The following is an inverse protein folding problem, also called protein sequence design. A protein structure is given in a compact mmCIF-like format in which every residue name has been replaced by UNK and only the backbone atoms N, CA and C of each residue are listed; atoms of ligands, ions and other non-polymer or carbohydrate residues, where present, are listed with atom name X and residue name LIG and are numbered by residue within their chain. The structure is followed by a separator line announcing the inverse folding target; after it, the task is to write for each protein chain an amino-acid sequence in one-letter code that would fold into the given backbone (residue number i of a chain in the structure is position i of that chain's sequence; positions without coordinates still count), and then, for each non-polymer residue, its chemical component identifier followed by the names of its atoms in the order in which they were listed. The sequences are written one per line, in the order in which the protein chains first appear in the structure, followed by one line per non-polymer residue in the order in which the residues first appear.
data_IF_997905961601
#
_entry.id   IF_997905961601
#
_cell.length_a   1.000
_cell.length_b   1.000
_cell.length_c   1.000
_cell.angle_alpha   90.00
_cell.angle_beta   90.00
_cell.angle_gamma   90.00
#
_symmetry.space_group_name_H-M   'P 1'
#
loop_
_entity.id
_entity.type
_entity.pdbx_description
1 polymer ?
#
# COMPACT_ATOMS: atom_id res chain seq x y z
N UNK A 1 11.90 3.62 -6.43
CA UNK A 1 11.38 1.91 -5.53
C UNK A 1 12.26 1.19 -6.77
N UNK A 2 12.91 -0.05 -5.19
CA UNK A 2 13.74 -1.15 -5.83
C UNK A 2 13.75 -2.22 -4.92
N UNK A 3 13.71 -3.29 -5.49
CA UNK A 3 13.09 -4.91 -5.50
C UNK A 3 14.03 -5.71 -6.22
N UNK A 4 14.43 -6.62 -5.03
CA UNK A 4 15.32 -7.82 -5.99
C UNK A 4 13.96 -9.02 -6.40
N UNK A 5 14.15 -9.04 -7.50
CA UNK A 5 13.07 -9.93 -8.04
C UNK A 5 13.33 -11.37 -8.17
N UNK A 6 12.12 -11.81 -8.83
CA UNK A 6 12.22 -13.19 -9.39
C UNK A 6 11.13 -13.58 -10.46
N UNK A 7 11.56 -14.29 -11.17
CA UNK A 7 10.74 -14.35 -12.73
C UNK A 7 9.18 -14.67 -12.51
N UNK A 8 8.50 -14.39 -11.76
CA UNK A 8 7.22 -14.81 -11.49
C UNK A 8 6.51 -13.51 -11.03
N UNK A 9 6.97 -12.33 -10.98
CA UNK A 9 6.22 -11.44 -10.26
C UNK A 9 6.48 -9.92 -11.40
N UNK A 10 5.18 -9.62 -11.15
CA UNK A 10 4.73 -8.66 -12.95
C UNK A 10 4.39 -7.49 -12.18
N UNK A 11 5.03 -5.86 -13.03
CA UNK A 11 4.51 -4.89 -12.70
C UNK A 11 3.07 -5.13 -13.47
N UNK A 12 1.84 -4.66 -12.83
CA UNK A 12 0.70 -3.91 -13.30
C UNK A 12 0.22 -2.48 -12.32
N UNK A 13 -0.42 -2.13 -13.09
CA UNK A 13 -0.77 -0.14 -12.89
C UNK A 13 -2.63 -1.40 -12.88
N UNK A 14 -2.98 -0.67 -11.00
CA UNK A 14 -4.41 -0.61 -10.94
C UNK A 14 -5.25 0.80 -11.56
N UNK A 15 -6.21 0.72 -12.35
CA UNK A 15 -7.23 2.10 -12.62
C UNK A 15 -8.31 1.37 -12.05
N UNK A 16 -9.49 1.11 -13.45
CA UNK A 16 -11.01 0.64 -12.78
C UNK A 16 -10.44 -0.69 -12.97
N UNK A 17 -9.40 -0.86 -14.00
CA UNK A 17 -9.12 -2.94 -14.49
C UNK A 17 -7.92 -2.76 -13.80
N UNK A 18 -7.24 -4.07 -13.52
CA UNK A 18 -5.90 -4.37 -13.40
C UNK A 18 -5.72 -4.33 -15.10
N UNK A 19 -4.11 -4.28 -15.56
CA UNK A 19 -3.61 -4.07 -15.94
C UNK A 19 -1.98 -4.60 -16.30
N UNK A 20 -1.49 -4.85 -17.02
CA UNK A 20 -0.11 -5.28 -17.35
C UNK A 20 1.28 -4.31 -18.01
N UNK A 21 1.95 -3.75 -16.81
CA UNK A 21 2.73 -3.27 -17.88
C UNK A 21 4.22 -4.29 -18.54
N UNK A 22 4.10 -3.14 -19.67
CA UNK A 22 5.26 -4.29 -20.34
C UNK A 22 6.24 -2.96 -21.17
N UNK A 23 7.71 -3.74 -20.98
CA UNK A 23 8.65 -2.81 -20.96
C UNK A 23 8.97 -3.09 -22.44
N UNK A 24 8.85 -2.02 -23.69
CA UNK A 24 9.30 -2.25 -25.07
C UNK A 24 10.36 -0.65 -25.34
N UNK A 25 11.47 -1.28 -25.80
CA UNK A 25 12.30 -0.38 -26.59
C UNK A 25 12.44 1.18 -25.65
N UNK A 26 13.04 1.18 -24.15
CA UNK A 26 12.81 1.69 -23.22
C UNK A 26 11.67 2.39 -22.40
N UNK A 27 10.35 1.76 -22.94
CA UNK A 27 9.51 2.54 -22.54
C UNK A 27 8.08 1.63 -21.95
N UNK A 28 7.18 2.14 -21.01
CA UNK A 28 6.04 1.75 -20.36
C UNK A 28 4.83 1.66 -21.06
N UNK A 29 4.35 0.60 -21.74
CA UNK A 29 3.36 0.19 -22.25
C UNK A 29 2.11 -0.63 -21.51
N UNK A 30 1.17 -0.01 -21.30
CA UNK A 30 -0.13 -0.28 -20.78
C UNK A 30 -1.46 -0.61 -21.60
N UNK A 31 -1.82 -1.88 -21.64
CA UNK A 31 -3.14 -2.23 -23.42
C UNK A 31 -2.85 -1.55 -24.41
N UNK A 32 -1.65 -1.47 -24.80
CA UNK A 32 -0.80 -1.05 -26.05
C UNK A 32 -0.81 0.74 -25.94
N UNK A 33 -1.13 1.36 -25.20
CA UNK A 33 -0.67 2.98 -24.94
C UNK A 33 0.45 3.07 -23.86
N UNK A 34 1.68 3.93 -24.71
CA UNK A 34 2.35 4.35 -23.94
C UNK A 34 2.04 5.30 -22.56
N UNK A 35 2.67 4.74 -21.54
CA UNK A 35 2.41 5.25 -20.13
C UNK A 35 3.25 5.84 -19.27
N UNK A 36 4.63 6.17 -19.73
CA UNK A 36 5.81 5.93 -18.99
C UNK A 36 7.20 6.03 -19.82
N UNK A 37 7.83 6.30 -19.48
CA UNK A 37 9.71 6.36 -20.67
C UNK A 37 10.54 5.82 -19.19
N UNK A 38 11.74 5.78 -20.25
CA UNK A 38 12.83 5.65 -18.96
C UNK A 38 12.66 3.89 -18.44
N UNK A 39 11.47 2.80 -19.11
CA UNK A 39 11.15 2.02 -18.63
C UNK A 39 11.88 0.58 -18.79
N UNK A 40 12.55 0.42 -17.69
CA UNK A 40 13.96 -1.01 -18.36
C UNK A 40 13.58 -1.65 -17.26
N UNK A 41 13.95 -3.05 -17.38
CA UNK A 41 14.61 -4.57 -17.14
C UNK A 41 15.87 -4.62 -16.76
N UNK A 42 16.49 -4.24 -15.77
CA UNK A 42 17.81 -4.03 -15.71
C UNK A 42 18.24 -5.75 -14.84
N UNK A 43 19.80 -6.06 -15.43
CA UNK A 43 20.18 -7.13 -14.41
C UNK A 43 19.53 -8.44 -14.31
N UNK A 44 19.36 -8.77 -15.66
CA UNK A 44 18.57 -10.12 -15.55
C UNK A 44 17.21 -10.03 -14.78
N UNK A 45 16.34 -9.49 -14.50
CA UNK A 45 15.01 -8.97 -13.56
C UNK A 45 15.54 -8.66 -12.60
N UNK A 46 16.39 -8.52 -11.79
CA UNK A 46 16.77 -8.10 -10.55
C UNK A 46 16.70 -6.65 -10.14
N UNK A 47 16.80 -5.76 -11.09
CA UNK A 47 16.17 -4.33 -11.04
C UNK A 47 14.90 -3.82 -11.88
N UNK A 48 13.85 -3.86 -11.50
CA UNK A 48 12.63 -2.98 -11.95
C UNK A 48 12.58 -1.04 -12.08
N UNK A 49 12.45 -0.92 -13.12
CA UNK A 49 12.47 0.42 -13.60
C UNK A 49 11.30 0.90 -13.97
N UNK A 50 10.53 1.62 -13.32
CA UNK A 50 9.25 2.16 -13.87
C UNK A 50 9.23 3.66 -13.61
N UNK A 51 9.16 4.47 -14.56
CA UNK A 51 8.91 5.84 -14.39
C UNK A 51 7.86 6.27 -15.60
N UNK A 52 6.51 6.94 -15.01
CA UNK A 52 5.38 6.98 -15.74
C UNK A 52 5.15 8.47 -15.75
N UNK A 53 4.64 8.75 -16.85
CA UNK A 53 4.61 9.75 -17.22
C UNK A 53 3.99 10.87 -16.49
N UNK A 54 2.66 10.46 -16.33
CA UNK A 54 1.37 10.86 -15.73
C UNK A 54 1.02 9.86 -14.70
N UNK A 55 0.80 10.33 -13.50
CA UNK A 55 0.73 9.08 -12.53
C UNK A 55 -1.22 9.64 -12.48
N UNK A 56 -1.67 10.70 -12.73
CA UNK A 56 -3.09 10.46 -12.74
C UNK A 56 -3.99 10.07 -13.37
N UNK A 57 -3.64 9.39 -14.20
CA UNK A 57 -4.46 8.46 -14.72
C UNK A 57 -3.85 7.23 -14.64
N UNK A 58 -3.49 6.87 -13.55
CA UNK A 58 -3.24 5.59 -12.50
C UNK A 58 -4.08 5.73 -11.00
N UNK A 59 -4.65 5.08 -10.48
CA UNK A 59 -4.75 4.65 -8.99
C UNK A 59 -3.43 4.24 -8.12
N UNK A 60 -3.07 3.58 -8.56
CA UNK A 60 -2.26 2.39 -7.91
C UNK A 60 -1.05 1.84 -8.50
N UNK A 61 0.33 1.91 -8.65
CA UNK A 61 1.24 0.71 -9.11
C UNK A 61 1.43 -0.34 -7.90
N UNK A 62 1.67 -1.29 -8.58
CA UNK A 62 1.75 -2.56 -7.75
C UNK A 62 2.34 -3.66 -8.73
N UNK A 63 3.07 -4.68 -7.70
CA UNK A 63 4.14 -5.74 -7.86
C UNK A 63 3.38 -6.82 -7.49
N UNK A 64 2.98 -7.44 -8.36
CA UNK A 64 1.96 -8.67 -8.02
C UNK A 64 2.67 -10.27 -8.79
N UNK A 65 2.26 -11.19 -8.09
CA UNK A 65 2.39 -12.67 -8.59
C UNK A 65 1.25 -12.79 -9.14
N UNK A 66 0.97 -13.82 -9.65
CA UNK A 66 -0.21 -14.54 -10.06
C UNK A 66 -1.35 -14.63 -9.08
N UNK A 67 -0.30 -15.17 -7.67
CA UNK A 67 -1.56 -15.38 -6.74
C UNK A 67 -1.31 -14.20 -5.06
N UNK A 68 -0.44 -13.12 -5.39
CA UNK A 68 -0.16 -12.54 -4.19
C UNK A 68 -0.14 -10.83 -4.74
N UNK A 69 -0.18 -9.85 -4.20
CA UNK A 69 0.24 -8.39 -3.88
C UNK A 69 1.71 -8.31 -3.12
N UNK A 70 2.80 -8.25 -3.68
CA UNK A 70 4.01 -7.92 -3.31
C UNK A 70 4.14 -6.62 -2.88
N UNK A 71 3.79 -5.80 -3.43
CA UNK A 71 3.79 -4.30 -2.92
C UNK A 71 2.81 -3.46 -3.83
N UNK A 72 2.29 -2.46 -3.32
CA UNK A 72 0.89 -1.30 -3.72
C UNK A 72 1.73 -0.07 -3.53
N UNK A 73 1.86 0.95 -4.45
CA UNK A 73 1.75 2.55 -3.75
C UNK A 73 0.72 3.19 -4.47
N UNK A 74 0.18 3.86 -4.04
CA UNK A 74 -1.04 4.32 -4.46
C UNK A 74 -0.58 6.17 -4.82
N UNK A 75 -1.11 6.09 -6.14
CA UNK A 75 -0.53 7.76 -6.20
C UNK A 75 -2.10 8.20 -6.17
N UNK A 76 -1.55 9.43 -5.38
CA UNK A 76 -2.08 10.92 -4.71
C UNK A 76 -1.85 11.86 -4.82
N UNK A 77 -2.07 12.47 -6.10
CA UNK A 77 -1.41 13.93 -6.11
C UNK A 77 -1.65 15.07 -5.44
N UNK A 78 -0.80 15.71 -5.41
CA UNK A 78 -0.96 16.90 -4.32
C UNK A 78 -1.15 16.37 -2.75
N UNK A 79 -1.24 14.75 -2.73
CA UNK A 79 -2.02 14.63 -1.34
C UNK A 79 -3.25 14.69 -1.21
N UNK A 80 -4.39 15.24 -2.22
CA UNK A 80 -5.53 15.27 -2.21
C UNK A 80 -6.46 14.02 -2.10
N UNK A 81 -6.83 13.31 -0.44
CA UNK A 81 -7.40 12.04 -0.07
C UNK A 81 -8.92 13.13 -0.21
N UNK A 82 -9.48 11.48 -1.27
CA UNK A 82 -10.78 11.59 -1.16
C UNK A 82 -11.34 11.08 0.56
N UNK A 83 -12.47 11.73 1.29
CA UNK A 83 -13.18 10.39 2.02
C UNK A 83 -13.76 9.33 1.58
N UNK A 84 -13.11 8.21 1.93
CA UNK A 84 -13.44 6.74 2.14
C UNK A 84 -15.38 6.67 2.16
N UNK A 85 -15.72 5.81 1.11
CA UNK A 85 -17.23 5.57 1.36
C UNK A 85 -17.06 4.09 3.05
N UNK A 86 -17.96 3.28 3.00
CA UNK A 86 -18.27 2.96 4.02
C UNK A 86 -17.64 1.88 3.46
N UNK A 87 -16.87 0.98 3.57
CA UNK A 87 -15.89 -0.27 3.64
C UNK A 87 -14.92 -0.12 2.42
N UNK A 88 -14.09 1.21 2.51
CA UNK A 88 -13.43 1.71 1.93
C UNK A 88 -12.25 1.76 2.72
N UNK A 89 -10.67 1.46 2.60
CA UNK A 89 -9.82 2.28 3.12
C UNK A 89 -9.27 3.38 3.34
N UNK A 90 -9.45 3.99 4.47
CA UNK A 90 -8.78 5.54 4.33
C UNK A 90 -7.39 5.50 4.19
N UNK A 91 -6.90 6.11 3.04
CA UNK A 91 -5.83 6.52 2.66
C UNK A 91 -4.63 7.47 3.46
N UNK A 92 -5.45 8.53 3.73
CA UNK A 92 -4.85 9.66 4.54
C UNK A 92 -4.57 8.88 5.62
N UNK A 93 -5.30 8.35 6.75
CA UNK A 93 -5.30 7.78 7.96
C UNK A 93 -3.76 6.99 7.95
N UNK A 94 -3.47 6.18 7.21
CA UNK A 94 -2.36 5.36 6.98
C UNK A 94 -1.03 6.22 6.28
N UNK A 95 -1.07 7.38 5.72
CA UNK A 95 -0.02 8.12 4.85
C UNK A 95 1.29 8.36 6.01
N UNK A 96 2.29 8.44 5.57
CA UNK A 96 2.97 7.95 4.49
C UNK A 96 2.84 6.58 3.93
N UNK A 97 3.12 6.23 2.96
CA UNK A 97 3.13 4.35 2.82
C UNK A 97 4.38 3.53 3.15
N UNK A 98 5.52 4.15 3.29
CA UNK A 98 6.77 3.98 3.37
C UNK A 98 7.09 4.89 4.94
N UNK A 99 7.62 4.11 5.57
CA UNK A 99 8.58 4.55 6.83
C UNK A 99 9.87 4.04 6.76
N UNK A 100 10.95 4.96 7.26
CA UNK A 100 12.31 5.05 7.43
C UNK A 100 12.70 4.81 8.64
N UNK A 101 12.96 4.04 9.41
CA UNK A 101 12.53 4.22 10.98
C UNK A 101 14.31 3.36 11.48
N UNK A 102 15.34 3.46 11.22
CA UNK A 102 17.12 3.03 10.89
C UNK A 102 16.43 2.91 12.80
N UNK A 103 17.40 1.70 13.15
CA UNK A 103 17.85 1.96 14.90
C UNK A 103 16.62 1.83 15.57
N UNK A 104 15.35 2.12 15.11
CA UNK A 104 13.87 1.91 16.34
C UNK A 104 13.56 0.19 16.26
N UNK A 105 13.09 -0.05 17.80
CA UNK A 105 12.27 -0.84 18.30
C UNK A 105 10.89 -1.54 17.42
N UNK A 106 10.31 -0.36 17.78
CA UNK A 106 9.04 -0.14 17.51
C UNK A 106 8.35 1.23 16.57
N UNK A 107 7.09 0.99 15.76
CA UNK A 107 6.77 2.06 15.13
C UNK A 107 5.36 2.18 15.74
N UNK A 108 4.39 3.20 15.76
CA UNK A 108 3.06 3.53 15.54
C UNK A 108 2.40 3.71 14.37
N UNK A 109 1.70 2.88 13.58
CA UNK A 109 0.81 3.27 12.67
C UNK A 109 -0.60 3.10 12.79
N UNK A 110 -1.20 3.72 11.93
CA UNK A 110 -2.43 3.72 12.11
C UNK A 110 -3.31 3.45 10.81
N UNK A 111 -4.27 2.93 10.55
CA UNK A 111 -5.20 2.21 9.32
C UNK A 111 -6.91 2.43 10.00
N UNK A 112 -7.55 3.08 8.94
CA UNK A 112 -8.65 3.28 9.04
C UNK A 112 -9.47 2.74 7.72
N UNK A 113 -10.95 2.83 8.09
CA UNK A 113 -11.66 2.00 7.04
C UNK A 113 -13.14 2.94 7.23
N UNK A 114 -13.46 3.35 6.15
CA UNK A 114 -14.58 4.36 6.11
C UNK A 114 -16.21 3.63 6.46
N UNK A 115 -17.04 4.34 6.91
CA UNK A 115 -18.40 3.88 7.83
C UNK A 115 -18.25 3.79 9.21
N UNK A 116 -18.21 4.84 10.39
CA UNK A 116 -18.34 4.07 11.65
C UNK A 116 -19.45 2.92 12.50
N UNK A 117 -20.68 2.76 11.19
CA UNK A 117 -21.41 2.60 12.11
C UNK A 117 -21.65 0.63 10.76
N UNK A 118 -20.57 0.91 9.14
CA UNK A 118 -20.75 0.02 8.79
C UNK A 118 -20.45 -1.79 9.42
N UNK A 119 -20.89 -2.32 9.26
CA UNK A 119 -20.90 -3.80 9.58
C UNK A 119 -19.92 -4.58 8.60
N UNK A 120 -18.67 -4.24 7.97
CA UNK A 120 -17.81 -4.65 6.87
C UNK A 120 -16.74 -5.11 7.66
N UNK A 121 -15.64 -6.99 7.09
CA UNK A 121 -14.88 -7.16 7.40
C UNK A 121 -13.72 -6.34 7.23
N UNK A 122 -12.74 -6.26 8.04
CA UNK A 122 -11.58 -5.70 7.41
C UNK A 122 -10.02 -6.73 7.93
N UNK A 123 -9.09 -6.89 7.70
CA UNK A 123 -8.21 -7.84 7.69
C UNK A 123 -6.71 -6.99 8.61
N UNK A 124 -6.05 -7.63 8.98
CA UNK A 124 -4.46 -6.54 8.94
C UNK A 124 -3.43 -8.03 8.97
N UNK A 125 -2.79 -8.05 7.75
CA UNK A 125 -1.78 -8.79 7.63
C UNK A 125 -0.30 -7.98 7.99
N UNK A 126 0.83 -8.74 8.76
CA UNK A 126 2.27 -8.10 9.03
C UNK A 126 2.93 -9.53 8.09
N UNK A 127 3.54 -9.06 7.46
CA UNK A 127 4.55 -10.30 6.94
C UNK A 127 3.88 -11.23 6.50
N UNK A 128 2.46 -11.15 5.39
CA UNK A 128 1.80 -12.66 5.55
C UNK A 128 0.85 -13.30 6.30
N UNK A 129 1.18 -12.88 7.92
CA UNK A 129 0.35 -13.39 8.75
C UNK A 129 -0.43 -12.24 9.13
N UNK A 130 -1.58 -13.23 8.85
CA UNK A 130 -2.95 -12.45 9.88
C UNK A 130 -3.11 -11.92 11.04
N UNK A 131 -2.89 -10.94 11.39
CA UNK A 131 -2.17 -10.74 12.53
C UNK A 131 -3.20 -9.86 13.54
N UNK A 132 -4.44 -9.32 12.93
CA UNK A 132 -5.95 -9.18 13.40
C UNK A 132 -7.16 -9.14 12.21
N UNK A 133 -8.39 -9.67 12.66
CA UNK A 133 -9.35 -9.35 11.44
C UNK A 133 -10.52 -9.43 12.56
N UNK A 134 -11.46 -7.92 12.04
CA UNK A 134 -12.59 -7.11 12.44
C UNK A 134 -13.32 -7.34 11.58
N UNK A 135 -14.77 -7.43 12.29
CA UNK A 135 -16.38 -6.81 11.33
C UNK A 135 -17.19 -6.09 12.39
N UNK A 136 -17.00 -4.85 11.68
CA UNK A 136 -17.96 -3.71 12.37
C UNK A 136 -16.19 -3.16 12.86
N UNK A 137 -16.17 -2.75 13.85
CA UNK A 137 -15.29 -2.29 15.11
C UNK A 137 -14.98 -3.28 15.70
N UNK A 138 -15.21 -4.35 15.80
CA UNK A 138 -14.96 -5.64 17.32
C UNK A 138 -13.75 -6.46 16.32
N UNK A 139 -12.71 -7.08 17.15
CA UNK A 139 -12.27 -7.94 17.11
C UNK A 139 -12.35 -9.43 16.84
N UNK A 140 -12.59 -9.78 15.50
CA UNK A 140 -12.94 -11.37 15.57
C UNK A 140 -11.60 -12.44 15.73
N UNK A 141 -10.20 -11.92 15.77
CA UNK A 141 -9.12 -13.28 15.76
C UNK A 141 -8.18 -12.03 15.44
N UNK A 142 -7.22 -12.39 16.74
CA UNK A 142 -5.79 -11.72 16.68
C UNK A 142 -5.43 -11.44 18.45
N UNK A 143 -4.65 -10.44 18.65
CA UNK A 143 -4.05 -10.12 19.94
C UNK A 143 -4.15 -8.70 19.90
N UNK A 144 -4.73 -7.99 18.69
CA UNK A 144 -4.65 -6.04 19.04
C UNK A 144 -5.95 -6.23 19.45
N UNK A 145 -6.25 -4.91 19.47
CA UNK A 145 -7.77 -4.16 20.04
C UNK A 145 -8.30 -4.13 18.79
N UNK A 146 -9.81 -3.66 19.39
CA UNK A 146 -11.04 -3.26 18.70
C UNK A 146 -10.48 -1.83 18.32
N UNK A 147 -11.07 -1.78 16.91
CA UNK A 147 -10.93 -0.80 16.38
C UNK A 147 -11.68 0.65 17.00
N UNK A 148 -11.03 1.69 16.87
CA UNK A 148 -11.61 3.33 17.72
C UNK A 148 -12.87 3.53 16.53
N UNK A 149 -14.44 3.52 16.81
CA UNK A 149 -14.95 4.86 15.71
C UNK A 149 -15.53 6.06 16.35
N UNK A 150 -14.95 7.09 15.07
CA UNK A 150 -14.76 8.60 14.97
C UNK A 150 -16.23 8.52 13.91
N UNK A 151 -17.54 8.80 14.72
CA UNK A 151 -18.72 9.75 14.07
C UNK A 151 -18.55 10.33 13.47
N UNK A 152 -17.29 11.11 13.70
CA UNK A 152 -17.35 12.39 12.93
C UNK A 152 -16.82 12.46 11.71
N UNK A 153 -15.71 11.66 11.49
CA UNK A 153 -15.05 11.49 10.38
C UNK A 153 -16.02 10.21 9.84
N UNK A 154 -16.88 9.21 10.22
CA UNK A 154 -17.46 8.53 9.39
C UNK A 154 -16.10 7.50 9.37
N UNK A 155 -15.55 7.18 10.46
CA UNK A 155 -14.58 6.07 10.38
C UNK A 155 -14.18 5.07 11.61
N UNK A 156 -13.72 3.88 10.95
CA UNK A 156 -13.04 2.69 12.21
C UNK A 156 -11.45 2.97 12.47
N UNK A 157 -10.84 3.33 13.21
CA UNK A 157 -9.69 3.46 13.03
C UNK A 157 -9.05 2.15 14.40
N UNK A 158 -7.63 1.95 13.67
CA UNK A 158 -6.90 1.13 14.20
C UNK A 158 -5.58 2.32 14.50
N UNK A 159 -5.15 2.45 15.85
CA UNK A 159 -3.94 2.93 16.45
C UNK A 159 -3.05 1.76 17.21
N UNK A 160 -1.81 1.52 16.27
CA UNK A 160 -1.20 0.50 17.44
C UNK A 160 0.70 0.36 16.83
N UNK A 161 1.48 0.22 17.98
CA UNK A 161 2.65 0.37 18.08
C UNK A 161 3.37 -1.05 18.14
N UNK A 162 3.84 -1.46 16.43
CA UNK A 162 4.21 -2.39 16.55
C UNK A 162 5.44 -2.61 16.24
N UNK A 163 5.80 -4.08 16.62
CA UNK A 163 7.24 -4.27 17.23
C UNK A 163 8.21 -4.72 15.64
N UNK A 164 9.63 -4.14 15.50
CA UNK A 164 10.21 -4.73 14.35
C UNK A 164 9.95 -6.74 14.53
N UNK A 165 9.81 -7.07 13.44
CA UNK A 165 9.96 -8.63 13.15
C UNK A 165 11.04 -8.96 12.04
N UNK A 166 11.41 -8.26 11.27
CA UNK A 166 12.31 -8.13 9.91
C UNK A 166 12.97 -6.91 9.77
N UNK A 167 13.89 -7.12 8.82
CA UNK A 167 14.67 -5.83 8.85
C UNK A 167 14.21 -4.82 8.11
N UNK A 168 12.65 -5.30 6.93
CA UNK A 168 11.74 -5.02 6.33
C UNK A 168 10.30 -5.60 6.91
N UNK A 169 9.46 -4.69 7.56
CA UNK A 169 7.86 -5.25 7.42
C UNK A 169 6.81 -4.70 6.64
N UNK A 170 6.21 -5.72 6.02
CA UNK A 170 5.25 -4.88 5.16
C UNK A 170 3.44 -5.28 6.20
N UNK A 171 3.10 -4.15 6.36
CA UNK A 171 1.76 -4.38 6.78
C UNK A 171 0.63 -4.10 5.95
N UNK A 172 -0.38 -5.27 5.81
CA UNK A 172 -1.63 -4.79 4.41
C UNK A 172 -2.64 -4.75 5.54
N UNK A 173 -3.16 -3.71 5.07
CA UNK A 173 -4.75 -3.35 5.83
C UNK A 173 -5.37 -3.62 4.39
N UNK A 174 -6.38 -5.05 4.66
CA UNK A 174 -7.35 -5.37 3.74
C UNK A 174 -9.23 -5.38 3.89
N UNK A 175 -9.91 -4.90 2.81
CA UNK A 175 -11.12 -4.63 2.83
C UNK A 175 -11.63 -5.74 1.53
N UNK A 176 -13.08 -5.85 1.82
CA UNK A 176 -14.01 -6.22 0.21
C UNK A 176 -13.35 -5.17 -0.80
N UNK A 177 -13.22 -3.68 -0.46
CA UNK A 177 -13.37 -3.22 -1.89
C UNK A 177 -12.03 -2.80 -1.79
N UNK A 178 -11.09 -2.33 -1.28
CA UNK A 178 -9.60 -1.73 -1.41
C UNK A 178 -8.91 -2.59 -0.45
N UNK A 179 -7.43 -2.46 -0.45
CA UNK A 179 -5.84 -2.53 0.19
C UNK A 179 -5.47 -1.46 0.12
N UNK A 180 -4.67 -0.88 1.70
CA UNK A 180 -3.51 -0.29 1.66
C UNK A 180 -2.02 -1.04 2.26
N UNK A 181 -1.37 -1.07 1.73
CA UNK A 181 -0.20 -1.34 2.04
C UNK A 181 1.01 -0.27 2.70
N UNK A 182 1.79 -0.91 3.98
CA UNK A 182 2.36 0.15 4.35
C UNK A 182 3.47 -0.39 4.63
N UNK A 183 5.02 -0.22 4.10
CA UNK A 183 6.29 -0.50 4.07
C UNK A 183 7.30 0.16 5.44
N UNK A 184 7.47 -0.71 6.25
CA UNK A 184 8.47 -0.08 6.95
C UNK A 184 9.83 -0.71 7.15
N UNK A 185 10.76 -0.13 7.02
CA UNK A 185 12.14 -0.28 6.35
C UNK A 185 12.92 0.38 8.11
N UNK A 186 13.41 -0.90 8.54
CA UNK A 186 14.13 -0.48 10.10
C UNK A 186 15.59 -0.49 9.95
N UNK A 187 15.99 -0.36 8.43
CA UNK A 187 17.36 -0.34 8.46
C UNK A 187 18.15 1.03 8.01
N UNK A 188 17.14 1.62 7.23
CA UNK A 188 17.02 3.24 6.79
C UNK A 188 16.13 3.82 7.67
N UNK A 189 17.08 5.16 8.21
CA UNK A 189 16.32 6.67 8.10
C UNK A 189 16.31 7.61 7.22
N UNK A 190 15.09 7.90 7.29
CA UNK A 190 15.04 9.45 6.11
C UNK A 190 13.15 9.67 6.51
N UNK A 191 12.98 10.67 5.91
CA UNK A 191 11.67 10.99 5.35
C UNK A 191 10.85 10.29 4.53
N UNK A 192 9.86 9.73 4.26
CA UNK A 192 9.41 9.47 3.15
C UNK A 192 9.22 10.29 2.35
N UNK A 193 9.97 9.78 0.99
CA UNK A 193 9.69 10.89 -0.32
C UNK A 193 8.06 11.09 -1.13
N UNK A 194 7.49 10.09 -0.45
CA UNK A 194 6.23 10.42 -0.71
C UNK A 194 5.40 12.04 0.05
N UNK A 195 5.93 12.05 0.86
CA UNK A 195 6.05 13.44 1.60
C UNK A 195 6.13 15.10 0.81
N UNK A 196 7.16 14.93 -0.18
CA UNK A 196 7.84 15.44 -0.71
C UNK A 196 6.39 16.26 -1.95
N UNK A 197 5.23 15.49 -2.46
CA UNK A 197 4.79 15.33 -3.15
C UNK A 197 3.30 16.47 -2.39
N UNK A 198 3.21 16.31 -0.61
CA UNK A 198 2.32 16.88 -0.57
C UNK A 198 2.57 18.20 0.07
N UNK A 199 3.45 19.34 -0.58
CA UNK A 199 4.59 20.00 0.18
C UNK A 199 4.39 21.58 -1.10
#
# INVERSE_FOLDING_TARGET
MTFEWTSMQKPVILTDHTSAIYIKDGKCIVDGSEVGSQCSNQSDGRQLEIMLNDVTITKSLAMSTDFEQISLTHFVPYCDFEQPKDGVVDLETSFPFSRFVGGEQYIQLKFAVGGAKYNGQVTLFQNDVVIGDWMGANMLYGSLTDLTVDEKKNLRVLTYNFSKLKDKDIYMWITDQNTVIVNVDWTQTGESPELDECK
#
